data_IF_952242535265
#
_entry.id   IF_952242535265
#
_cell.length_a   1.000
_cell.length_b   1.000
_cell.length_c   1.000
_cell.angle_alpha   90.00
_cell.angle_beta   90.00
_cell.angle_gamma   90.00
#
_symmetry.space_group_name_H-M   'P 1'
#
loop_
_entity.id
_entity.type
_entity.pdbx_description
1 polymer ?
#
# COMPACT_ATOMS: atom_id res chain seq x y z
N UNK A 1 -45.85 3.94 -75.14
CA UNK A 1 -46.30 5.03 -75.29
C UNK A 1 -45.38 6.22 -74.61
N UNK A 2 -44.86 7.30 -75.37
CA UNK A 2 -43.94 8.25 -75.05
C UNK A 2 -44.73 9.87 -75.22
N UNK A 3 -44.53 10.40 -74.39
CA UNK A 3 -45.23 11.90 -74.11
C UNK A 3 -43.63 12.57 -73.91
N UNK A 4 -43.37 13.09 -74.91
CA UNK A 4 -42.22 14.03 -74.73
C UNK A 4 -40.81 13.46 -75.22
N UNK A 5 -40.81 12.13 -75.24
CA UNK A 5 -39.68 11.44 -75.84
C UNK A 5 -40.50 10.41 -77.50
N UNK A 6 -39.53 10.01 -78.57
CA UNK A 6 -39.85 9.48 -79.65
C UNK A 6 -39.90 7.87 -79.53
N UNK A 7 -38.37 7.79 -78.26
CA UNK A 7 -38.06 6.25 -78.21
C UNK A 7 -38.39 6.06 -76.70
N UNK A 8 -39.29 5.94 -76.19
CA UNK A 8 -39.98 5.26 -75.19
C UNK A 8 -38.98 3.81 -74.27
N UNK A 9 -38.80 3.33 -73.21
CA UNK A 9 -38.01 2.61 -72.69
C UNK A 9 -38.49 1.32 -73.06
N UNK A 10 -38.23 0.60 -73.64
CA UNK A 10 -39.23 -0.83 -73.80
C UNK A 10 -40.07 -1.26 -72.92
N UNK A 11 -39.37 -1.83 -71.63
CA UNK A 11 -40.22 -1.78 -70.54
C UNK A 11 -41.55 -1.22 -69.92
N UNK A 12 -41.63 0.27 -70.40
CA UNK A 12 -42.56 1.19 -69.80
C UNK A 12 -43.50 1.26 -70.94
N UNK A 13 -44.61 1.21 -70.37
CA UNK A 13 -46.31 1.20 -71.14
C UNK A 13 -46.55 2.44 -71.65
N UNK A 14 -45.91 3.32 -70.80
CA UNK A 14 -46.00 4.41 -70.41
C UNK A 14 -44.56 5.56 -69.98
N UNK A 15 -43.82 6.13 -71.42
CA UNK A 15 -42.87 7.19 -70.35
C UNK A 15 -43.19 8.54 -70.73
N UNK A 16 -42.95 9.28 -69.77
CA UNK A 16 -42.88 10.65 -70.02
C UNK A 16 -41.48 11.09 -69.40
N UNK A 17 -41.34 11.76 -70.25
CA UNK A 17 -39.83 12.65 -70.81
C UNK A 17 -40.22 14.25 -70.49
N UNK A 18 -39.36 15.22 -70.02
CA UNK A 18 -39.42 16.42 -69.80
C UNK A 18 -38.00 16.87 -69.01
N UNK A 19 -37.55 18.22 -69.83
CA UNK A 19 -36.63 18.85 -69.04
C UNK A 19 -36.90 19.82 -67.48
N UNK A 20 -38.36 20.26 -67.89
CA UNK A 20 -38.98 21.13 -67.34
C UNK A 20 -40.23 21.26 -67.03
N UNK A 21 -41.28 20.00 -66.65
CA UNK A 21 -42.43 19.58 -66.71
C UNK A 21 -42.43 18.49 -66.21
N UNK A 22 -43.56 18.36 -64.82
CA UNK A 22 -43.61 16.66 -64.18
C UNK A 22 -45.30 16.30 -64.48
N UNK A 23 -45.57 15.30 -63.61
CA UNK A 23 -46.59 14.98 -64.03
C UNK A 23 -47.44 15.41 -63.04
N UNK A 24 -48.88 16.04 -63.32
CA UNK A 24 -49.70 16.18 -62.13
C UNK A 24 -50.93 15.11 -61.62
N UNK A 25 -50.39 14.53 -60.55
CA UNK A 25 -51.35 13.45 -60.52
C UNK A 25 -52.86 14.07 -60.02
N UNK A 26 -54.03 13.39 -60.01
CA UNK A 26 -55.01 13.93 -59.94
C UNK A 26 -55.15 14.26 -57.87
N UNK A 27 -55.68 15.38 -58.10
CA UNK A 27 -56.09 16.10 -56.54
C UNK A 27 -57.01 15.65 -55.97
N UNK A 28 -56.58 15.02 -54.58
CA UNK A 28 -58.58 14.33 -53.63
C UNK A 28 -58.28 15.25 -52.38
N UNK A 29 -59.08 14.77 -51.71
CA UNK A 29 -59.42 15.32 -50.42
C UNK A 29 -59.69 13.95 -49.52
N UNK A 30 -58.77 13.19 -49.10
CA UNK A 30 -58.56 11.69 -48.82
C UNK A 30 -59.43 12.21 -47.14
N UNK A 31 -60.04 11.41 -46.47
CA UNK A 31 -60.71 11.43 -45.23
C UNK A 31 -59.89 10.67 -44.44
N UNK A 32 -59.12 9.27 -44.93
CA UNK A 32 -58.72 8.64 -43.85
C UNK A 32 -57.57 7.80 -44.58
N UNK A 33 -56.71 7.42 -44.06
CA UNK A 33 -56.16 5.77 -44.94
C UNK A 33 -56.53 4.89 -45.64
N UNK A 34 -57.92 4.81 -45.26
CA UNK A 34 -58.75 3.73 -45.70
C UNK A 34 -59.88 4.28 -45.95
N UNK A 35 -60.10 5.02 -46.74
CA UNK A 35 -60.64 6.35 -47.18
C UNK A 35 -61.18 5.66 -49.08
N UNK A 36 -62.27 4.88 -49.16
CA UNK A 36 -63.10 4.24 -50.38
C UNK A 36 -64.03 5.08 -51.09
N UNK A 37 -64.54 6.18 -50.04
CA UNK A 37 -65.86 7.03 -50.59
C UNK A 37 -65.32 8.04 -51.18
N UNK A 38 -63.86 8.59 -51.28
CA UNK A 38 -63.97 9.55 -51.98
C UNK A 38 -63.18 8.68 -53.34
N UNK A 39 -62.53 8.05 -53.61
CA UNK A 39 -62.39 7.20 -54.79
C UNK A 39 -63.33 5.61 -54.19
N UNK A 40 -64.17 5.78 -55.28
CA UNK A 40 -64.47 4.02 -54.64
C UNK A 40 -63.76 2.72 -55.74
N UNK A 41 -63.61 1.70 -54.48
CA UNK A 41 -62.62 0.76 -55.05
C UNK A 41 -61.18 1.30 -55.83
N UNK A 42 -60.78 1.42 -55.32
CA UNK A 42 -59.18 2.40 -55.79
C UNK A 42 -58.42 0.67 -56.28
N UNK A 43 -57.74 1.12 -57.75
CA UNK A 43 -57.19 -0.41 -57.84
C UNK A 43 -56.01 -0.71 -57.19
N UNK A 44 -55.03 -1.52 -56.98
CA UNK A 44 -53.72 -2.05 -56.53
C UNK A 44 -52.94 -1.02 -57.43
N UNK A 45 -52.39 0.10 -56.54
CA UNK A 45 -50.99 1.38 -56.89
C UNK A 45 -51.39 2.23 -57.86
N UNK A 46 -53.01 2.61 -57.68
CA UNK A 46 -53.67 3.77 -58.31
C UNK A 46 -52.58 5.04 -57.05
N UNK A 47 -52.32 6.02 -57.81
CA UNK A 47 -51.30 7.38 -57.20
C UNK A 47 -52.42 8.40 -57.30
N UNK A 48 -52.72 9.46 -56.15
CA UNK A 48 -53.41 10.59 -56.21
C UNK A 48 -52.53 11.32 -55.48
N UNK A 49 -52.82 12.76 -55.66
CA UNK A 49 -51.89 13.96 -54.75
C UNK A 49 -53.09 13.90 -53.70
N UNK A 50 -52.75 13.67 -52.43
CA UNK A 50 -54.03 13.90 -51.10
C UNK A 50 -53.36 15.84 -51.08
N UNK A 51 -54.29 16.75 -51.09
CA UNK A 51 -54.52 18.01 -50.68
C UNK A 51 -54.55 18.59 -49.25
N UNK A 52 -54.59 17.32 -48.41
CA UNK A 52 -54.60 17.91 -47.25
C UNK A 52 -56.18 18.15 -46.96
N UNK A 53 -56.98 18.74 -47.58
CA UNK A 53 -58.07 19.37 -46.90
C UNK A 53 -59.74 18.56 -46.53
N UNK A 54 -59.28 17.39 -46.27
CA UNK A 54 -59.91 16.28 -46.05
C UNK A 54 -59.37 15.72 -44.73
N UNK A 55 -59.92 14.74 -43.94
CA UNK A 55 -59.47 14.27 -42.66
C UNK A 55 -58.52 13.85 -42.35
N UNK A 56 -57.86 13.27 -43.44
CA UNK A 56 -56.37 12.91 -44.21
C UNK A 56 -55.67 14.64 -43.99
N UNK A 57 -55.28 15.36 -43.42
CA UNK A 57 -54.81 16.16 -43.27
C UNK A 57 -53.64 16.70 -44.00
N UNK A 58 -52.74 15.32 -44.30
CA UNK A 58 -51.60 15.54 -44.55
C UNK A 58 -51.29 15.08 -46.17
N UNK A 59 -50.96 16.50 -46.59
CA UNK A 59 -50.63 16.66 -48.30
C UNK A 59 -49.39 15.96 -48.61
N UNK A 60 -49.50 15.16 -49.91
CA UNK A 60 -48.73 14.58 -50.71
C UNK A 60 -49.05 13.19 -51.83
N UNK A 61 -48.31 12.43 -52.09
CA UNK A 61 -48.68 11.49 -53.27
C UNK A 61 -48.99 10.37 -52.38
N UNK A 62 -50.05 9.98 -52.53
CA UNK A 62 -50.36 8.55 -52.05
C UNK A 62 -51.23 7.58 -53.03
N UNK A 63 -50.36 6.24 -53.10
CA UNK A 63 -50.59 5.51 -53.84
C UNK A 63 -51.61 4.30 -52.69
N UNK A 64 -52.33 3.48 -53.74
CA UNK A 64 -53.34 2.42 -52.83
C UNK A 64 -52.69 1.09 -52.71
N UNK A 65 -52.90 0.17 -51.46
CA UNK A 65 -52.21 -0.84 -51.72
C UNK A 65 -52.06 -1.29 -50.30
N UNK A 66 -52.79 -2.69 -50.04
CA UNK A 66 -53.06 -3.50 -49.31
C UNK A 66 -54.55 -2.82 -48.73
N UNK A 67 -55.32 -2.52 -49.40
CA UNK A 67 -56.58 -1.64 -48.95
C UNK A 67 -56.32 -0.57 -48.13
N UNK A 68 -55.23 0.26 -48.09
CA UNK A 68 -55.10 1.70 -47.84
C UNK A 68 -54.36 2.36 -48.70
N UNK A 69 -54.76 3.94 -48.67
CA UNK A 69 -53.72 4.64 -48.81
C UNK A 69 -52.43 4.89 -48.28
N UNK A 70 -51.30 4.72 -48.90
CA UNK A 70 -50.24 4.89 -48.33
C UNK A 70 -49.45 5.96 -48.80
N UNK A 71 -48.66 6.89 -47.93
CA UNK A 71 -48.20 8.07 -48.40
C UNK A 71 -46.65 7.50 -49.16
N UNK A 72 -46.54 8.16 -50.54
CA UNK A 72 -44.98 7.90 -50.89
C UNK A 72 -43.94 9.03 -50.19
N UNK A 73 -43.77 8.71 -49.03
CA UNK A 73 -42.52 9.13 -48.47
C UNK A 73 -41.34 9.64 -48.95
N UNK A 74 -40.31 10.64 -49.57
CA UNK A 74 -38.95 10.45 -50.20
C UNK A 74 -38.44 10.92 -49.01
N UNK A 75 -37.72 9.60 -48.24
CA UNK A 75 -36.85 9.33 -47.24
C UNK A 75 -36.08 10.56 -46.85
N UNK A 76 -36.40 11.32 -46.57
CA UNK A 76 -35.74 13.11 -45.89
C UNK A 76 -36.60 13.04 -44.75
N UNK A 77 -36.51 12.21 -44.41
CA UNK A 77 -37.51 12.24 -42.50
C UNK A 77 -36.88 13.53 -41.43
N UNK A 78 -37.47 14.23 -41.71
CA UNK A 78 -37.26 15.54 -40.73
C UNK A 78 -37.97 15.00 -39.73
N UNK A 79 -37.54 14.34 -38.43
CA UNK A 79 -38.36 13.92 -37.63
C UNK A 79 -38.52 14.78 -36.42
N UNK A 80 -39.94 15.03 -36.68
CA UNK A 80 -40.24 16.10 -35.68
C UNK A 80 -41.80 15.37 -35.38
N UNK A 81 -41.44 14.77 -34.07
CA UNK A 81 -42.33 14.49 -33.12
C UNK A 81 -43.81 13.82 -33.22
N UNK A 82 -43.87 12.55 -32.51
CA UNK A 82 -44.84 12.71 -31.55
C UNK A 82 -46.56 12.54 -31.78
N UNK A 83 -46.71 11.60 -32.11
CA UNK A 83 -48.46 11.40 -32.20
C UNK A 83 -48.68 9.64 -31.86
N UNK A 84 -49.02 9.20 -30.88
CA UNK A 84 -49.63 8.15 -30.29
C UNK A 84 -49.78 7.07 -31.04
N UNK A 85 -49.03 6.03 -31.25
CA UNK A 85 -49.72 4.48 -31.73
C UNK A 85 -49.06 4.50 -33.18
N UNK A 86 -47.82 4.33 -33.55
CA UNK A 86 -47.72 3.31 -34.57
C UNK A 86 -46.31 2.62 -34.53
N UNK A 87 -46.26 1.16 -35.15
CA UNK A 87 -45.15 0.16 -34.91
C UNK A 87 -44.08 0.71 -35.63
N UNK A 88 -43.12 1.32 -34.78
CA UNK A 88 -41.70 2.00 -35.60
C UNK A 88 -41.09 1.00 -35.61
N UNK A 89 -40.69 -0.07 -36.62
CA UNK A 89 -39.64 -0.56 -36.85
C UNK A 89 -38.10 -0.56 -36.25
N UNK A 90 -37.92 -1.82 -35.37
CA UNK A 90 -36.43 -1.16 -34.59
C UNK A 90 -35.55 -0.56 -35.30
N UNK A 91 -35.26 0.57 -34.89
CA UNK A 91 -34.53 2.00 -35.09
C UNK A 91 -32.87 1.06 -35.32
N UNK A 92 -32.59 0.66 -36.62
CA UNK A 92 -31.28 -0.30 -36.90
C UNK A 92 -29.85 0.61 -36.86
N UNK A 93 -29.72 1.17 -36.34
CA UNK A 93 -28.27 2.05 -36.43
C UNK A 93 -28.21 3.32 -35.75
N UNK A 94 -27.20 4.05 -35.18
CA UNK A 94 -27.14 5.06 -34.96
C UNK A 94 -27.05 6.73 -35.55
N UNK A 95 -28.32 7.28 -35.43
CA UNK A 95 -28.77 8.61 -35.95
C UNK A 95 -28.10 9.70 -35.90
N UNK A 96 -26.73 9.59 -36.60
CA UNK A 96 -25.83 10.56 -36.58
C UNK A 96 -26.42 12.26 -36.47
N UNK A 97 -27.67 12.51 -36.82
CA UNK A 97 -29.07 13.94 -37.57
C UNK A 97 -29.42 14.12 -35.92
N UNK A 98 -29.52 13.35 -35.10
CA UNK A 98 -29.92 13.55 -33.77
C UNK A 98 -29.60 14.99 -32.95
N UNK A 99 -30.24 15.70 -33.03
CA UNK A 99 -29.36 17.03 -32.40
C UNK A 99 -29.93 16.77 -31.18
N UNK A 100 -28.89 17.08 -30.44
CA UNK A 100 -28.93 16.65 -28.95
C UNK A 100 -28.92 18.46 -28.61
N UNK A 101 -29.83 19.27 -28.75
CA UNK A 101 -29.75 20.69 -28.43
C UNK A 101 -29.57 20.87 -26.38
N UNK A 102 -28.65 20.16 -26.49
CA UNK A 102 -28.46 20.51 -24.57
C UNK A 102 -27.39 21.93 -24.64
N UNK A 103 -27.76 23.02 -23.82
CA UNK A 103 -26.55 23.53 -24.02
C UNK A 103 -25.36 23.76 -22.74
N UNK A 104 -24.62 23.08 -23.02
CA UNK A 104 -23.77 23.43 -21.79
C UNK A 104 -22.28 23.69 -22.23
N UNK A 105 -22.09 24.65 -21.99
CA UNK A 105 -20.48 25.17 -22.47
C UNK A 105 -19.93 24.93 -23.80
N UNK A 106 -20.57 26.05 -24.99
CA UNK A 106 -19.31 26.31 -25.88
C UNK A 106 -18.92 25.18 -26.18
N UNK A 107 -18.94 24.50 -27.75
CA UNK A 107 -17.83 24.60 -28.52
C UNK A 107 -18.60 23.05 -29.47
N UNK A 108 -19.44 22.97 -30.62
CA UNK A 108 -19.47 21.76 -31.44
C UNK A 108 -20.64 20.47 -30.50
N UNK A 109 -21.87 21.47 -30.58
CA UNK A 109 -23.01 20.39 -30.12
C UNK A 109 -23.49 19.69 -31.03
N UNK A 110 -22.74 19.28 -32.73
CA UNK A 110 -23.71 18.08 -33.05
C UNK A 110 -23.37 17.10 -33.50
N UNK A 111 -22.27 16.57 -32.39
CA UNK A 111 -22.00 15.57 -32.05
C UNK A 111 -21.93 14.85 -30.70
N UNK A 112 -23.65 14.91 -30.18
CA UNK A 112 -23.63 14.63 -28.56
C UNK A 112 -24.58 13.07 -28.68
N UNK A 113 -24.27 11.96 -28.06
CA UNK A 113 -24.61 11.08 -27.46
C UNK A 113 -25.87 11.43 -26.14
N UNK A 114 -26.58 11.60 -26.33
CA UNK A 114 -27.08 11.52 -24.31
C UNK A 114 -28.62 11.64 -24.44
N UNK A 115 -28.96 12.05 -23.60
CA UNK A 115 -30.32 12.23 -22.88
C UNK A 115 -30.58 13.65 -22.74
N UNK A 116 -32.06 14.46 -23.31
CA UNK A 116 -32.37 15.79 -23.14
C UNK A 116 -33.29 15.79 -21.86
N UNK A 117 -33.15 14.84 -21.07
CA UNK A 117 -34.27 14.36 -19.94
C UNK A 117 -33.48 13.99 -18.76
N UNK A 118 -34.00 14.10 -17.60
CA UNK A 118 -33.44 13.48 -16.29
C UNK A 118 -33.46 12.10 -16.65
N UNK A 119 -33.17 11.36 -17.33
CA UNK A 119 -32.94 10.08 -17.61
C UNK A 119 -31.60 9.30 -17.86
N UNK A 120 -31.32 8.36 -16.98
CA UNK A 120 -30.12 7.71 -17.56
C UNK A 120 -29.59 7.77 -18.55
N UNK A 121 -28.53 7.57 -19.06
CA UNK A 121 -27.88 6.98 -20.48
C UNK A 121 -27.51 5.18 -20.77
N UNK A 122 -28.63 4.43 -20.62
CA UNK A 122 -28.36 3.13 -20.16
C UNK A 122 -27.78 2.47 -21.90
N UNK A 123 -26.61 1.55 -21.82
CA UNK A 123 -26.21 0.97 -22.37
C UNK A 123 -26.79 -0.75 -22.59
N UNK A 124 -27.04 -1.20 -23.49
CA UNK A 124 -27.89 -2.71 -23.47
C UNK A 124 -27.19 -3.31 -24.13
N UNK A 125 -27.00 -4.75 -24.02
CA UNK A 125 -26.06 -5.90 -25.21
C UNK A 125 -27.16 -6.73 -24.61
N UNK A 126 -28.04 -7.27 -25.46
CA UNK A 126 -29.04 -8.55 -25.96
C UNK A 126 -30.60 -8.07 -24.36
N UNK A 127 -30.83 -6.90 -24.76
CA UNK A 127 -31.74 -6.43 -23.72
C UNK A 127 -31.43 -6.18 -22.58
N UNK A 128 -29.91 -6.85 -21.76
CA UNK A 128 -29.41 -6.48 -20.74
C UNK A 128 -29.01 -5.42 -20.20
N UNK A 129 -28.80 -4.67 -19.16
CA UNK A 129 -27.92 -3.43 -19.03
C UNK A 129 -26.84 -3.48 -18.67
N UNK A 130 -25.97 -3.05 -19.69
CA UNK A 130 -24.50 -3.58 -19.28
C UNK A 130 -23.72 -2.20 -19.11
N UNK A 131 -24.34 -0.82 -19.14
CA UNK A 131 -23.79 0.00 -18.59
C UNK A 131 -24.18 1.49 -18.31
N UNK A 132 -24.11 2.20 -17.66
CA UNK A 132 -25.46 3.52 -17.66
C UNK A 132 -24.17 4.32 -17.25
N UNK A 133 -24.54 5.87 -17.90
CA UNK A 133 -24.28 7.25 -17.71
C UNK A 133 -25.42 7.73 -16.73
N UNK A 134 -25.62 7.79 -15.28
CA UNK A 134 -26.86 8.27 -14.21
C UNK A 134 -26.94 9.93 -14.09
N UNK A 135 -27.70 10.21 -13.86
CA UNK A 135 -27.93 11.78 -13.99
C UNK A 135 -27.49 12.43 -12.51
N UNK A 136 -27.01 11.20 -11.35
CA UNK A 136 -26.43 11.85 -10.02
C UNK A 136 -24.95 11.47 -10.48
N UNK A 137 -24.50 12.05 -11.60
CA UNK A 137 -23.10 12.19 -11.62
C UNK A 137 -22.46 10.33 -11.29
N UNK A 138 -23.30 9.33 -11.56
CA UNK A 138 -22.43 8.13 -11.17
C UNK A 138 -22.02 7.47 -13.01
N UNK A 139 -21.24 6.58 -12.41
CA UNK A 139 -21.09 5.72 -14.17
C UNK A 139 -21.03 4.67 -13.51
N UNK A 140 -21.87 3.52 -14.16
CA UNK A 140 -21.39 1.92 -13.99
C UNK A 140 -21.30 0.85 -15.30
N UNK A 141 -20.98 0.59 -15.39
CA UNK A 141 -20.53 -0.75 -16.81
C UNK A 141 -20.17 -1.77 -16.31
N UNK A 142 -20.96 -2.87 -16.01
CA UNK A 142 -20.63 -4.39 -16.10
C UNK A 142 -22.44 -4.94 -15.54
N UNK A 143 -22.64 -6.64 -15.86
CA UNK A 143 -23.62 -6.44 -15.58
C UNK A 143 -23.88 -7.06 -14.19
N UNK A 144 -24.97 -5.98 -13.58
CA UNK A 144 -25.29 -6.13 -12.23
C UNK A 144 -24.87 -4.99 -11.50
N UNK A 145 -23.56 -4.17 -12.28
CA UNK A 145 -23.37 -3.07 -11.82
C UNK A 145 -24.43 -1.90 -11.46
N UNK A 146 -23.74 -1.43 -10.20
CA UNK A 146 -24.21 0.02 -9.58
C UNK A 146 -23.72 1.10 -9.02
N UNK A 147 -23.84 2.16 -9.72
CA UNK A 147 -23.44 3.39 -9.11
C UNK A 147 -24.62 4.24 -9.04
N UNK A 148 -24.11 4.77 -7.55
CA UNK A 148 -24.74 6.20 -6.88
C UNK A 148 -24.44 7.10 -6.74
N UNK A 149 -25.00 8.52 -6.72
CA UNK A 149 -24.47 9.76 -6.02
C UNK A 149 -23.17 10.28 -6.08
N UNK A 150 -22.72 10.74 -7.71
CA UNK A 150 -20.93 10.56 -8.24
C UNK A 150 -20.34 9.37 -7.79
N UNK A 151 -20.81 7.97 -8.29
CA UNK A 151 -20.19 7.08 -7.88
C UNK A 151 -19.98 6.26 -9.01
N UNK A 152 -18.54 5.58 -8.74
CA UNK A 152 -18.13 5.13 -10.24
C UNK A 152 -18.21 3.59 -9.73
N UNK A 153 -18.68 2.76 -11.01
CA UNK A 153 -18.87 1.59 -10.11
C UNK A 153 -18.25 0.47 -11.82
N UNK A 154 -17.39 -0.26 -12.09
CA UNK A 154 -16.65 -1.07 -13.27
C UNK A 154 -16.62 -2.00 -12.97
N UNK A 155 -17.56 -3.44 -13.31
CA UNK A 155 -17.07 -4.57 -13.24
C UNK A 155 -18.73 -5.51 -13.00
N UNK A 156 -18.45 -6.36 -13.07
CA UNK A 156 -19.60 -7.52 -13.32
C UNK A 156 -20.01 -7.25 -11.44
N UNK A 157 -21.32 -6.46 -11.19
CA UNK A 157 -21.95 -7.23 -9.68
C UNK A 157 -20.84 -5.98 -8.98
N UNK A 158 -20.03 -4.89 -9.46
CA UNK A 158 -20.12 -4.17 -9.04
C UNK A 158 -20.54 -3.37 -8.05
N UNK A 159 -20.71 -2.20 -6.72
CA UNK A 159 -21.32 -1.31 -6.39
C UNK A 159 -20.59 -0.21 -6.13
N UNK A 160 -20.77 1.00 -5.85
CA UNK A 160 -20.55 2.34 -5.40
C UNK A 160 -21.26 3.29 -4.83
N UNK A 161 -20.94 3.87 -3.78
CA UNK A 161 -21.95 4.66 -3.69
C UNK A 161 -21.05 6.20 -2.75
N UNK A 162 -21.46 7.11 -3.67
CA UNK A 162 -20.05 8.03 -3.57
C UNK A 162 -19.02 7.80 -3.30
N UNK A 163 -17.86 6.68 -4.03
CA UNK A 163 -16.77 6.21 -4.29
C UNK A 163 -16.40 5.45 -6.04
N UNK A 164 -15.26 4.90 -5.69
CA UNK A 164 -14.97 4.21 -7.00
C UNK A 164 -14.92 2.55 -6.34
N UNK A 165 -15.45 1.98 -7.24
CA UNK A 165 -15.41 0.56 -7.30
C UNK A 165 -14.70 -0.48 -9.15
N UNK A 166 -13.92 -0.59 -8.57
CA UNK A 166 -13.35 -1.19 -10.05
C UNK A 166 -13.08 -3.11 -9.97
N UNK A 167 -13.60 -3.79 -10.44
CA UNK A 167 -13.93 -5.17 -10.76
C UNK A 167 -14.78 -5.90 -10.30
N UNK A 168 -14.54 -6.96 -10.37
CA UNK A 168 -15.95 -8.10 -9.78
C UNK A 168 -15.95 -7.84 -8.61
N UNK A 169 -17.59 -8.13 -8.28
CA UNK A 169 -18.24 -7.77 -6.86
C UNK A 169 -17.39 -7.24 -5.63
N UNK A 170 -16.83 -6.05 -6.99
CA UNK A 170 -16.35 -4.70 -5.69
C UNK A 170 -17.51 -4.11 -5.13
N UNK A 171 -17.23 -3.60 -3.94
CA UNK A 171 -18.02 -2.95 -2.78
C UNK A 171 -17.72 -1.98 -2.66
N UNK A 172 -18.32 -0.45 -2.84
CA UNK A 172 -18.06 0.72 -1.97
C UNK A 172 -18.92 1.32 -1.02
N UNK A 173 -19.35 1.40 -0.17
CA UNK A 173 -20.44 1.71 0.74
C UNK A 173 -20.47 3.14 1.08
N UNK A 174 -18.87 3.20 1.42
CA UNK A 174 -18.78 4.65 2.44
C UNK A 174 -18.34 5.82 0.90
N UNK A 175 -18.60 7.03 1.43
CA UNK A 175 -18.28 8.01 0.29
C UNK A 175 -16.59 8.44 0.99
N UNK A 176 -16.07 8.91 -0.41
CA UNK A 176 -14.49 9.07 -0.69
C UNK A 176 -13.56 8.22 -0.74
N UNK A 177 -14.58 6.65 -0.93
CA UNK A 177 -13.50 5.55 -0.71
C UNK A 177 -12.82 5.00 -2.01
N UNK A 178 -12.06 4.34 -2.39
CA UNK A 178 -11.66 3.42 -3.83
C UNK A 178 -11.45 2.43 -3.48
N UNK A 179 -12.05 1.08 -3.68
CA UNK A 179 -11.64 0.12 -4.03
C UNK A 179 -11.76 -0.41 -5.43
N UNK A 180 -10.20 -1.15 -5.55
CA UNK A 180 -9.80 -1.62 -6.90
C UNK A 180 -9.28 -3.22 -6.81
N UNK A 181 -10.34 -3.94 -7.37
CA UNK A 181 -9.65 -5.62 -7.20
C UNK A 181 -11.15 -6.29 -7.69
N UNK A 182 -11.34 -8.08 -7.59
CA UNK A 182 -12.11 -8.46 -7.29
C UNK A 182 -12.43 -8.54 -5.86
N UNK A 183 -13.79 -8.83 -5.61
CA UNK A 183 -14.25 -8.74 -4.48
C UNK A 183 -13.44 -7.89 -3.27
N UNK A 184 -13.49 -7.13 -3.50
CA UNK A 184 -12.60 -5.89 -2.84
C UNK A 184 -13.75 -5.34 -2.10
N UNK A 185 -13.83 -4.78 -0.69
CA UNK A 185 -14.76 -4.44 -0.44
C UNK A 185 -14.00 -2.69 0.86
N UNK A 186 -14.88 -1.93 0.79
CA UNK A 186 -14.80 -0.99 1.88
C UNK A 186 -16.41 -0.48 2.32
N UNK A 187 -16.17 -0.31 4.01
CA UNK A 187 -17.27 0.47 4.44
C UNK A 187 -16.67 1.60 4.77
N UNK A 188 -15.35 1.91 5.49
CA UNK A 188 -14.95 2.64 5.99
C UNK A 188 -14.66 4.10 4.82
N UNK A 189 -15.34 5.23 5.51
CA UNK A 189 -15.28 6.42 4.91
C UNK A 189 -13.70 6.99 4.52
N UNK A 190 -13.32 7.99 3.47
CA UNK A 190 -11.82 8.57 2.83
C UNK A 190 -11.04 7.35 2.99
N UNK A 191 -11.48 5.47 2.50
CA UNK A 191 -10.64 4.51 2.60
C UNK A 191 -9.90 4.18 1.47
N UNK A 192 -8.85 3.33 1.40
CA UNK A 192 -8.64 2.48 0.17
C UNK A 192 -8.55 1.55 0.31
N UNK A 193 -9.15 0.54 -0.58
CA UNK A 193 -8.67 -0.67 -0.83
C UNK A 193 -8.38 -1.65 -2.38
N UNK A 194 -7.39 -1.66 -2.26
CA UNK A 194 -6.44 -2.37 -3.55
C UNK A 194 -6.11 -4.03 -3.55
N UNK A 195 -6.42 -4.55 -4.24
CA UNK A 195 -6.32 -6.13 -4.07
C UNK A 195 -7.24 -7.05 -4.28
N UNK A 196 -7.27 -8.25 -4.66
CA UNK A 196 -7.98 -9.63 -4.57
C UNK A 196 -8.53 -9.32 -3.17
N UNK A 197 -9.61 -9.66 -2.76
CA UNK A 197 -10.50 -9.82 -1.49
C UNK A 197 -9.96 -8.85 -0.31
N UNK A 198 -9.52 -7.82 -0.88
CA UNK A 198 -8.55 -6.56 0.29
C UNK A 198 -9.80 -6.01 0.78
N UNK A 199 -9.67 -5.65 2.38
CA UNK A 199 -10.97 -5.49 2.83
C UNK A 199 -10.95 -4.23 4.29
N UNK A 200 -11.57 -3.10 4.06
CA UNK A 200 -11.61 -1.56 4.78
C UNK A 200 -12.54 -1.70 5.55
N UNK A 201 -12.50 -2.44 6.96
CA UNK A 201 -13.76 -1.83 7.61
C UNK A 201 -14.47 -0.96 8.69
N UNK A 202 -12.72 0.29 8.88
CA UNK A 202 -12.49 1.31 9.08
C UNK A 202 -12.55 2.68 8.57
N UNK A 203 -13.01 3.66 8.91
CA UNK A 203 -12.12 5.20 7.99
C UNK A 203 -10.81 5.52 8.17
N UNK A 204 -10.75 6.16 6.85
CA UNK A 204 -9.80 6.99 6.88
C UNK A 204 -8.14 5.39 6.75
N UNK A 205 -8.38 4.52 6.33
CA UNK A 205 -7.55 2.85 6.52
C UNK A 205 -7.70 3.02 4.81
N UNK A 206 -6.46 2.33 4.90
CA UNK A 206 -6.11 1.61 3.71
C UNK A 206 -5.57 0.02 3.85
N UNK A 207 -5.81 -0.67 2.73
CA UNK A 207 -5.71 -2.05 2.83
C UNK A 207 -5.15 -2.56 0.94
N UNK A 208 -4.30 -2.89 1.02
CA UNK A 208 -3.24 -2.81 -0.30
C UNK A 208 -2.58 -4.15 -0.16
N UNK A 209 -3.22 -5.05 -1.00
CA UNK A 209 -2.77 -6.51 -1.56
C UNK A 209 -3.43 -7.36 -1.82
N UNK A 210 -2.54 -8.53 -1.54
CA UNK A 210 -4.35 -10.37 -1.80
C UNK A 210 -4.65 -10.25 -0.47
N UNK A 211 -5.86 -10.42 0.11
CA UNK A 211 -6.70 -10.20 1.25
C UNK A 211 -5.95 -9.15 2.37
N UNK A 212 -5.45 -8.37 1.99
CA UNK A 212 -5.34 -7.51 2.50
C UNK A 212 -6.47 -7.16 3.65
N UNK A 213 -6.02 -7.00 5.23
CA UNK A 213 -7.66 -5.93 5.54
C UNK A 213 -6.81 -5.23 7.12
N UNK A 214 -7.58 -3.88 6.81
CA UNK A 214 -7.48 -3.03 7.46
C UNK A 214 -8.76 -2.26 8.22
N UNK A 215 -8.58 -2.65 9.48
CA UNK A 215 -10.25 -2.61 10.54
C UNK A 215 -9.93 -1.73 11.50
N UNK A 216 -8.65 -1.08 11.59
CA UNK A 216 -8.82 0.10 12.55
C UNK A 216 -9.33 1.34 12.33
N UNK A 217 -9.37 2.44 12.85
CA UNK A 217 -9.22 3.89 12.40
C UNK A 217 -8.01 4.53 12.12
N UNK A 218 -7.46 4.56 11.14
CA UNK A 218 -6.02 5.26 10.47
C UNK A 218 -5.33 4.50 9.56
N UNK A 219 -5.55 2.96 10.10
CA UNK A 219 -4.61 1.98 10.19
C UNK A 219 -4.50 1.63 9.01
N UNK A 220 -2.93 0.93 8.44
CA UNK A 220 -2.65 0.38 7.26
C UNK A 220 -2.39 -0.52 7.17
N UNK A 221 -2.53 -1.73 6.16
CA UNK A 221 -2.71 -2.94 5.94
C UNK A 221 -2.04 -3.55 4.57
N UNK A 222 -0.41 -3.49 4.67
CA UNK A 222 0.32 -3.14 3.19
C UNK A 222 0.82 -4.66 2.73
N UNK A 223 0.00 -5.28 1.75
CA UNK A 223 1.10 -6.93 2.24
C UNK A 223 -0.23 -8.19 1.47
N UNK A 224 0.78 -9.21 0.92
CA UNK A 224 -0.21 -10.21 0.78
C UNK A 224 -0.69 -10.82 2.56
N UNK A 225 -2.08 -10.59 2.89
CA UNK A 225 -2.65 -11.31 3.92
C UNK A 225 -2.13 -10.14 4.99
N UNK A 226 -1.66 -8.83 4.92
CA UNK A 226 -1.21 -8.02 6.21
C UNK A 226 -2.61 -7.61 6.74
N UNK A 227 -2.43 -7.34 7.76
CA UNK A 227 -3.31 -7.18 8.71
C UNK A 227 -3.30 -6.13 10.09
N UNK A 228 -4.71 -5.31 9.50
CA UNK A 228 -4.73 -4.57 11.37
C UNK A 228 -5.49 -4.48 11.93
N UNK A 229 -6.03 -4.48 13.05
CA UNK A 229 -7.33 -4.41 14.22
C UNK A 229 -7.64 -3.52 15.02
N UNK A 230 -6.78 -2.82 14.99
CA UNK A 230 -6.76 -1.32 15.95
C UNK A 230 -6.67 -0.20 15.23
N UNK A 231 -6.63 0.92 15.54
CA UNK A 231 -6.21 2.18 15.46
C UNK A 231 -4.90 2.24 15.69
N UNK A 232 -4.66 3.86 14.03
CA UNK A 232 -3.14 3.92 14.30
C UNK A 232 -2.02 2.60 13.97
N UNK A 233 -3.01 1.66 13.41
CA UNK A 233 -1.72 0.27 13.37
C UNK A 233 -1.39 0.06 12.16
N UNK A 234 -0.13 0.10 12.21
CA UNK A 234 0.34 -0.28 10.90
C UNK A 234 1.41 -2.15 10.41
N UNK A 235 0.55 -2.72 9.36
CA UNK A 235 1.39 -4.01 8.83
C UNK A 235 1.66 -3.90 7.22
N UNK A 236 3.02 -3.79 7.70
CA UNK A 236 3.15 -4.04 6.34
C UNK A 236 4.73 -5.17 6.00
N UNK A 237 4.15 -5.78 5.20
CA UNK A 237 4.87 -7.06 4.72
C UNK A 237 3.60 -8.67 4.46
N UNK A 238 4.15 -9.48 4.37
CA UNK A 238 3.17 -10.61 3.53
C UNK A 238 3.26 -11.08 5.23
N UNK A 239 1.81 -11.77 5.24
CA UNK A 239 1.61 -11.66 6.64
C UNK A 239 1.18 -11.13 7.91
N UNK A 240 1.68 -9.95 7.66
CA UNK A 240 2.22 -9.25 8.91
C UNK A 240 0.63 -8.84 9.69
N UNK A 241 1.30 -8.40 10.82
CA UNK A 241 0.09 -8.42 11.57
C UNK A 241 0.08 -7.29 12.92
N UNK A 242 -0.51 -6.49 13.05
CA UNK A 242 -0.64 -4.83 13.84
C UNK A 242 -1.81 -5.36 13.84
N UNK A 243 -2.11 -6.04 15.53
CA UNK A 243 -3.17 -5.96 16.86
C UNK A 243 -3.34 -5.49 17.68
N UNK A 244 -2.43 -4.32 18.36
CA UNK A 244 -2.59 -3.60 19.30
C UNK A 244 -2.66 -1.57 18.38
N UNK A 245 -3.85 -1.22 19.39
CA UNK A 245 -3.13 0.75 19.23
C UNK A 245 -2.05 0.93 19.24
N UNK A 246 -1.80 1.86 17.88
CA UNK A 246 -0.65 2.43 17.75
C UNK A 246 0.44 1.45 17.77
N UNK A 247 -0.09 0.01 16.98
CA UNK A 247 1.44 -0.56 16.70
C UNK A 247 2.04 -0.54 15.44
N UNK A 248 3.30 -1.31 15.06
CA UNK A 248 3.67 -1.32 14.17
C UNK A 248 4.55 -2.61 13.88
N UNK A 249 4.16 -3.63 12.98
CA UNK A 249 4.72 -4.65 12.49
C UNK A 249 5.03 -4.88 10.61
N UNK A 250 6.43 -4.50 10.88
CA UNK A 250 7.13 -4.46 9.72
C UNK A 250 7.87 -5.60 9.42
N UNK A 251 7.44 -6.39 8.33
CA UNK A 251 8.51 -7.69 7.38
C UNK A 251 7.60 -8.59 7.67
N UNK A 252 7.47 -9.60 7.00
CA UNK A 252 7.14 -11.04 6.11
C UNK A 252 7.00 -11.91 8.15
N UNK A 253 5.35 -12.22 8.40
CA UNK A 253 5.33 -12.39 9.31
C UNK A 253 5.95 -11.66 10.83
N UNK A 254 6.13 -10.51 10.67
CA UNK A 254 6.12 -9.64 11.88
C UNK A 254 4.77 -9.28 12.17
N UNK A 255 4.84 -9.55 13.87
CA UNK A 255 3.35 -9.33 14.50
C UNK A 255 3.91 -8.78 15.63
N UNK A 256 2.57 -7.75 16.00
CA UNK A 256 2.20 -6.78 17.48
C UNK A 256 1.00 -7.61 17.83
N UNK A 257 1.24 -7.94 19.08
CA UNK A 257 -0.09 -8.17 19.99
C UNK A 257 -0.42 -7.81 20.83
N UNK A 258 -0.54 -5.91 21.15
CA UNK A 258 -0.85 -5.17 22.09
C UNK A 258 -0.34 -3.80 21.75
N UNK A 259 -0.58 -2.98 22.69
CA UNK A 259 -0.54 -1.49 22.60
C UNK A 259 1.10 -0.78 22.47
N UNK A 260 0.79 0.05 21.43
CA UNK A 260 2.37 0.63 21.10
C UNK A 260 3.88 -0.01 21.05
N UNK A 261 3.11 -1.20 20.65
CA UNK A 261 4.38 -1.93 20.17
C UNK A 261 5.12 -1.90 18.76
N UNK A 262 6.16 -2.19 18.49
CA UNK A 262 7.07 -2.17 17.24
C UNK A 262 7.96 -3.23 16.95
N UNK A 263 7.25 -4.16 15.96
CA UNK A 263 8.06 -5.70 15.44
C UNK A 263 8.49 -5.34 14.12
N UNK A 264 10.05 -5.24 13.62
CA UNK A 264 10.58 -5.09 13.13
C UNK A 264 11.11 -6.19 12.37
N UNK A 265 11.15 -6.79 11.09
CA UNK A 265 11.81 -8.01 10.84
C UNK A 265 11.35 -9.15 10.50
N UNK A 266 11.93 -10.12 10.07
CA UNK A 266 11.48 -11.51 9.99
C UNK A 266 11.01 -12.05 10.95
N UNK A 267 9.52 -12.75 10.73
CA UNK A 267 9.07 -13.21 12.27
C UNK A 267 9.76 -12.37 13.48
N UNK A 268 9.40 -11.24 13.46
CA UNK A 268 9.55 -10.17 14.42
C UNK A 268 8.79 -9.88 15.49
N UNK A 269 8.49 -10.34 16.50
CA UNK A 269 7.50 -10.61 17.24
C UNK A 269 7.22 -9.81 18.67
N UNK A 270 6.24 -8.94 18.91
CA UNK A 270 5.99 -8.63 20.26
C UNK A 270 4.60 -8.77 21.11
N UNK A 271 4.85 -8.90 22.20
CA UNK A 271 3.69 -9.55 22.89
C UNK A 271 2.88 -8.63 23.71
N UNK A 272 4.03 -7.64 24.60
CA UNK A 272 3.12 -7.10 25.62
C UNK A 272 3.75 -5.49 25.38
N UNK A 273 2.44 -4.30 26.15
CA UNK A 273 2.41 -3.11 25.87
C UNK A 273 3.72 -2.71 26.10
N UNK A 274 4.20 -1.41 24.66
CA UNK A 274 5.26 -0.81 24.75
C UNK A 274 6.35 -1.77 24.20
N UNK A 275 6.28 -2.35 23.79
CA UNK A 275 7.66 -4.02 23.54
C UNK A 275 8.03 -3.41 22.48
N UNK A 276 9.75 -3.55 22.15
CA UNK A 276 10.30 -3.18 20.84
C UNK A 276 10.88 -4.45 20.08
N UNK A 277 10.95 -5.03 19.04
CA UNK A 277 11.45 -5.91 18.24
C UNK A 277 12.11 -5.85 17.02
N UNK A 278 13.39 -5.71 17.14
CA UNK A 278 13.92 -5.38 15.70
C UNK A 278 15.18 -6.21 15.53
N UNK A 279 14.96 -6.91 14.64
CA UNK A 279 15.57 -8.44 14.00
C UNK A 279 14.94 -9.23 13.62
N UNK A 280 15.51 -10.33 12.19
CA UNK A 280 15.04 -11.59 12.20
C UNK A 280 14.91 -12.50 13.56
N UNK A 281 13.78 -12.57 13.45
CA UNK A 281 13.46 -13.49 15.13
C UNK A 281 13.60 -12.52 15.97
N UNK A 282 13.85 -11.54 16.37
CA UNK A 282 13.90 -10.98 17.23
C UNK A 282 12.09 -11.11 18.17
N UNK A 283 12.44 -11.17 19.53
CA UNK A 283 11.00 -11.61 20.08
C UNK A 283 11.47 -10.96 21.62
N UNK A 284 10.56 -9.75 21.98
CA UNK A 284 10.08 -8.99 23.31
C UNK A 284 8.86 -9.01 23.69
N UNK A 285 8.65 -10.60 24.77
CA UNK A 285 7.69 -10.69 25.27
C UNK A 285 7.79 -10.17 26.69
N UNK A 286 8.67 -9.11 26.94
CA UNK A 286 8.14 -8.19 28.44
C UNK A 286 7.47 -7.61 28.09
N UNK A 287 6.62 -6.78 29.18
CA UNK A 287 6.40 -5.53 28.85
C UNK A 287 7.28 -4.78 28.94
N UNK A 288 7.48 -3.10 28.44
CA UNK A 288 8.40 -2.29 28.81
C UNK A 288 9.73 -2.54 28.02
N UNK A 289 9.91 -3.79 27.67
CA UNK A 289 10.85 -5.20 27.00
C UNK A 289 11.52 -3.91 25.46
N UNK A 290 12.83 -4.19 24.73
CA UNK A 290 13.44 -4.08 23.86
C UNK A 290 14.52 -5.11 23.37
N UNK A 291 14.20 -6.22 22.58
CA UNK A 291 14.79 -6.98 21.98
C UNK A 291 15.55 -6.78 20.50
N UNK A 292 16.67 -6.57 20.11
CA UNK A 292 17.07 -5.74 18.92
C UNK A 292 18.37 -7.25 18.31
N UNK A 293 18.21 -7.21 17.40
CA UNK A 293 19.23 -8.23 16.79
C UNK A 293 18.43 -9.99 16.52
N UNK A 294 19.28 -10.34 15.49
CA UNK A 294 18.84 -11.60 14.76
C UNK A 294 18.78 -12.54 16.22
N UNK A 295 17.10 -13.31 16.24
CA UNK A 295 16.98 -14.15 17.82
C UNK A 295 17.68 -13.47 18.59
N UNK A 296 17.28 -12.08 18.96
CA UNK A 296 17.27 -11.51 20.30
C UNK A 296 16.11 -11.60 21.11
N UNK A 297 15.87 -12.05 21.81
CA UNK A 297 14.66 -12.44 22.95
C UNK A 297 15.29 -12.37 23.98
N UNK A 298 13.43 -11.99 24.66
CA UNK A 298 13.05 -11.58 26.58
C UNK A 298 11.90 -11.85 26.43
N UNK A 299 11.79 -12.14 27.92
CA UNK A 299 10.05 -12.03 28.66
C UNK A 299 10.58 -11.22 29.82
N UNK A 300 11.20 -10.47 29.85
CA UNK A 300 11.73 -10.02 31.23
C UNK A 300 11.01 -8.27 31.12
N UNK A 301 10.34 -8.02 32.38
CA UNK A 301 9.73 -6.29 31.82
C UNK A 301 11.05 -5.65 32.17
N UNK A 302 10.93 -4.44 31.25
CA UNK A 302 12.11 -3.18 31.57
C UNK A 302 13.22 -3.98 30.86
N UNK A 303 13.38 -4.87 30.46
CA UNK A 303 14.87 -5.74 29.54
C UNK A 303 15.22 -5.00 28.12
N UNK A 304 16.27 -4.44 28.21
CA UNK A 304 17.23 -4.52 26.60
C UNK A 304 17.61 -5.65 26.83
N UNK A 305 17.58 -6.44 25.28
CA UNK A 305 18.42 -6.98 25.13
C UNK A 305 19.61 -7.00 23.81
N UNK A 306 20.40 -7.01 23.58
CA UNK A 306 21.64 -6.77 22.19
C UNK A 306 21.67 -8.23 21.54
N UNK A 307 20.97 -8.52 20.58
CA UNK A 307 21.98 -9.64 20.24
C UNK A 307 21.15 -11.23 20.99
N UNK A 308 21.36 -12.36 20.07
CA UNK A 308 21.15 -13.31 21.07
C UNK A 308 22.25 -13.72 21.78
N UNK A 309 22.43 -15.36 22.53
CA UNK A 309 24.04 -15.80 23.30
C UNK A 309 24.99 -15.68 22.74
N UNK A 310 24.76 -15.84 20.88
CA UNK A 310 26.11 -15.55 20.50
C UNK A 310 26.52 -14.17 19.42
N UNK A 311 25.87 -13.22 20.23
CA UNK A 311 26.06 -11.93 19.63
C UNK A 311 26.85 -11.53 20.14
N UNK A 312 28.30 -10.60 19.35
CA UNK A 312 28.86 -9.89 20.28
C UNK A 312 29.25 -8.17 20.02
N UNK A 313 28.49 -7.56 21.11
CA UNK A 313 28.35 -6.09 21.13
C UNK A 313 29.99 -5.60 20.58
N UNK A 314 29.75 -4.85 19.73
CA UNK A 314 31.15 -3.90 19.68
C UNK A 314 30.42 -2.82 19.67
N UNK A 315 31.63 -1.59 20.65
CA UNK A 315 31.02 0.14 20.68
C UNK A 315 32.48 0.69 20.08
N UNK A 316 32.77 1.64 18.66
CA UNK A 316 33.72 1.58 18.88
C UNK A 316 34.69 0.98 17.64
N UNK A 317 34.29 -0.06 17.56
CA UNK A 317 34.81 -1.50 16.61
C UNK A 317 34.13 -1.90 15.48
N UNK A 318 34.38 -2.27 14.55
CA UNK A 318 33.66 -2.77 13.41
C UNK A 318 34.02 -4.83 13.82
N UNK A 319 34.81 -4.83 14.50
CA UNK A 319 35.30 -6.10 14.50
C UNK A 319 35.45 -6.84 15.92
N UNK A 320 34.19 -6.64 16.83
CA UNK A 320 34.41 -6.91 17.89
C UNK A 320 35.25 -8.27 18.27
N UNK A 321 35.64 -8.37 19.67
CA UNK A 321 36.21 -9.81 19.77
C UNK A 321 35.77 -10.72 20.25
N UNK A 322 35.92 -11.90 19.60
CA UNK A 322 34.97 -13.32 19.42
C UNK A 322 34.83 -13.47 20.65
N UNK A 323 35.79 -13.52 21.48
CA UNK A 323 35.48 -14.14 22.51
C UNK A 323 34.92 -13.38 24.14
N UNK A 324 34.70 -11.78 23.49
CA UNK A 324 34.07 -10.77 24.42
C UNK A 324 32.50 -10.29 24.37
N UNK A 325 31.60 -10.72 25.13
CA UNK A 325 30.45 -10.14 24.86
C UNK A 325 29.96 -8.67 24.61
N UNK A 326 31.10 -7.82 25.63
CA UNK A 326 30.84 -6.60 24.91
C UNK A 326 32.49 -6.03 24.72
N UNK A 327 32.69 -5.67 23.62
CA UNK A 327 34.17 -5.07 23.12
C UNK A 327 33.72 -3.55 23.12
N UNK A 328 34.57 -2.74 24.00
CA UNK A 328 34.60 -1.16 23.87
C UNK A 328 35.90 -0.85 23.53
N UNK A 329 36.12 -0.22 22.05
CA UNK A 329 36.94 0.27 21.55
C UNK A 329 37.25 2.12 21.42
N UNK A 330 37.69 2.19 22.70
CA UNK A 330 37.75 4.05 23.66
C UNK A 330 37.21 3.96 24.59
N UNK A 331 36.52 5.43 25.16
CA UNK A 331 36.73 5.85 26.30
C UNK A 331 35.47 5.20 26.85
N UNK A 332 35.53 4.93 28.28
CA UNK A 332 34.15 4.17 29.10
C UNK A 332 33.74 4.71 30.62
N UNK A 333 32.72 5.12 30.72
CA UNK A 333 32.46 5.56 32.09
C UNK A 333 31.59 4.08 32.82
N UNK A 334 31.45 3.93 34.06
CA UNK A 334 30.61 2.55 34.85
C UNK A 334 30.27 4.11 35.77
N UNK A 335 28.90 4.05 36.39
CA UNK A 335 28.36 4.59 37.57
C UNK A 335 28.36 6.29 36.92
N UNK A 336 27.19 6.86 38.41
CA UNK A 336 27.30 7.92 37.89
C UNK A 336 28.34 9.19 38.30
N UNK A 337 29.22 8.61 39.59
CA UNK A 337 30.50 9.42 39.62
C UNK A 337 31.74 8.69 39.32
N UNK A 338 31.30 7.73 38.58
CA UNK A 338 32.46 7.05 37.67
C UNK A 338 33.51 7.75 36.80
N UNK A 339 35.03 7.84 37.14
CA UNK A 339 36.13 8.56 36.37
C UNK A 339 35.51 8.13 34.50
N UNK A 340 35.54 8.81 33.45
CA UNK A 340 36.46 8.17 32.35
C UNK A 340 37.66 7.93 32.25
N UNK A 341 37.34 6.25 31.76
CA UNK A 341 38.73 5.73 31.35
C UNK A 341 38.77 5.19 30.24
N UNK A 342 39.89 5.41 29.78
CA UNK A 342 40.79 4.65 28.19
C UNK A 342 40.53 3.30 28.04
N UNK A 343 41.61 2.58 28.83
CA UNK A 343 41.68 0.91 28.83
C UNK A 343 41.66 0.70 30.33
N UNK A 344 41.51 -0.77 30.26
CA UNK A 344 41.40 -1.39 31.39
C UNK A 344 42.39 -2.90 31.07
N UNK A 345 43.29 -2.86 31.69
CA UNK A 345 44.46 -3.34 31.07
C UNK A 345 44.53 -4.63 32.12
N UNK A 346 44.49 -5.49 31.72
CA UNK A 346 44.99 -7.03 33.04
C UNK A 346 45.82 -7.52 31.99
N UNK A 347 47.00 -8.62 32.81
CA UNK A 347 48.06 -9.58 32.36
C UNK A 347 48.52 -10.45 33.68
N UNK A 348 49.22 -11.44 33.51
CA UNK A 348 49.70 -12.28 34.27
C UNK A 348 51.05 -12.07 33.94
N UNK A 349 52.19 -11.69 35.19
CA UNK A 349 53.52 -11.54 34.44
C UNK A 349 54.28 -12.51 35.57
N UNK A 350 55.67 -12.69 35.18
CA UNK A 350 56.75 -13.34 35.44
C UNK A 350 58.03 -12.68 35.37
N UNK A 351 58.30 -11.61 36.64
CA UNK A 351 59.44 -10.84 36.13
C UNK A 351 60.46 -11.61 36.98
N UNK A 352 61.40 -11.43 36.61
CA UNK A 352 63.15 -11.92 37.08
C UNK A 352 63.16 -11.17 38.25
N UNK A 353 63.12 -11.67 39.40
CA UNK A 353 63.70 -11.11 41.08
C UNK A 353 64.75 -11.70 41.23
N UNK A 354 65.77 -10.29 41.71
CA UNK A 354 67.26 -11.07 42.34
C UNK A 354 67.00 -10.28 43.25
N UNK A 355 66.16 -10.99 44.77
CA UNK A 355 66.21 -10.40 45.93
C UNK A 355 67.51 -11.16 46.78
N UNK A 356 68.34 -10.88 47.41
CA UNK A 356 69.25 -11.66 48.05
C UNK A 356 69.75 -11.39 49.53
N UNK A 357 68.94 -12.14 49.95
CA UNK A 357 69.01 -11.53 52.20
C UNK A 357 68.71 -10.61 52.39
N UNK A 358 67.38 -10.04 51.97
CA UNK A 358 66.78 -9.14 52.11
C UNK A 358 66.60 -9.13 53.82
N UNK A 359 66.90 -8.16 54.79
CA UNK A 359 66.98 -7.97 56.31
C UNK A 359 65.49 -8.10 56.01
N UNK A 360 64.47 -8.77 57.51
CA UNK A 360 63.44 -8.54 57.88
C UNK A 360 63.11 -6.88 57.97
N UNK A 361 61.79 -6.38 57.95
CA UNK A 361 61.33 -5.30 57.42
C UNK A 361 62.06 -4.16 56.55
N UNK A 362 62.57 -4.60 55.59
CA UNK A 362 63.72 -3.82 54.72
C UNK A 362 62.51 -4.45 53.30
N UNK A 363 62.88 -3.83 52.68
CA UNK A 363 62.29 -3.43 51.20
C UNK A 363 62.97 -3.41 49.94
N UNK A 364 62.57 -3.86 48.83
CA UNK A 364 63.13 -3.39 47.60
C UNK A 364 62.17 -3.35 46.65
N UNK A 365 62.76 -2.43 45.37
CA UNK A 365 61.79 -2.09 44.03
C UNK A 365 61.79 -3.32 43.08
N UNK A 366 60.43 -3.99 42.90
CA UNK A 366 60.82 -4.88 41.65
C UNK A 366 59.91 -4.12 40.35
N UNK A 367 60.27 -4.20 39.47
CA UNK A 367 60.10 -3.67 38.30
C UNK A 367 58.84 -4.73 37.24
N UNK A 368 57.94 -4.95 37.00
CA UNK A 368 56.78 -5.68 36.52
C UNK A 368 57.03 -5.18 34.86
N UNK A 369 57.39 -6.16 33.70
CA UNK A 369 57.48 -5.39 32.68
C UNK A 369 55.59 -5.41 32.04
N UNK A 370 55.28 -4.57 31.18
CA UNK A 370 53.97 -4.59 30.30
C UNK A 370 54.12 -5.28 29.07
N UNK A 371 53.37 -6.36 28.73
CA UNK A 371 53.88 -6.90 27.34
C UNK A 371 53.62 -5.67 26.47
N UNK A 372 54.54 -5.72 25.32
CA UNK A 372 54.48 -4.78 24.25
C UNK A 372 52.98 -4.40 23.99
N UNK A 373 52.06 -5.66 23.72
CA UNK A 373 50.72 -4.92 23.16
C UNK A 373 49.85 -4.72 24.00
N UNK A 374 49.98 -4.33 25.34
CA UNK A 374 49.33 -4.27 26.37
C UNK A 374 49.55 -3.36 27.18
N UNK A 375 50.62 -2.04 26.57
CA UNK A 375 51.47 -0.84 26.96
C UNK A 375 50.15 0.31 26.83
N UNK A 376 49.88 0.99 27.87
CA UNK A 376 49.18 2.30 28.04
C UNK A 376 49.83 3.41 27.35
N UNK A 377 48.57 3.92 27.10
CA UNK A 377 49.57 5.46 26.15
C UNK A 377 50.12 6.23 27.61
N UNK A 378 49.60 6.24 28.62
CA UNK A 378 49.95 7.08 29.61
C UNK A 378 50.40 6.58 31.16
N UNK A 379 50.98 7.11 31.91
CA UNK A 379 51.30 6.81 33.07
C UNK A 379 49.97 7.18 33.83
N UNK A 380 49.03 7.65 33.46
CA UNK A 380 47.87 8.54 34.81
C UNK A 380 47.04 7.10 34.67
N UNK A 381 46.98 6.67 35.28
CA UNK A 381 46.39 5.13 35.79
C UNK A 381 46.09 4.33 37.41
N UNK A 382 44.93 3.99 37.55
CA UNK A 382 45.24 2.99 38.88
C UNK A 382 45.42 1.91 38.72
N UNK A 383 46.52 1.21 39.84
CA UNK A 383 47.02 -0.07 39.20
C UNK A 383 46.65 -0.75 40.64
N UNK A 384 46.51 -1.92 40.47
CA UNK A 384 46.28 -3.43 41.40
C UNK A 384 47.41 -3.92 41.28
N UNK A 385 48.03 -4.74 41.83
CA UNK A 385 49.36 -5.91 41.79
C UNK A 385 49.11 -6.90 42.84
N UNK A 386 48.66 -7.68 42.39
CA UNK A 386 48.16 -9.44 43.26
C UNK A 386 48.75 -10.09 42.85
N UNK A 387 49.88 -10.82 44.24
CA UNK A 387 50.79 -11.64 44.19
C UNK A 387 49.74 -13.12 43.39
N UNK A 388 50.11 -13.86 42.36
CA UNK A 388 49.73 -15.23 42.46
C UNK A 388 49.40 -16.33 43.30
N UNK A 389 48.78 -17.50 43.33
CA UNK A 389 48.94 -18.17 44.53
C UNK A 389 50.04 -19.31 44.42
N UNK A 390 50.92 -19.30 43.33
CA UNK A 390 52.22 -19.79 43.17
C UNK A 390 53.47 -18.93 43.38
N UNK A 391 53.18 -17.86 43.74
CA UNK A 391 54.28 -16.41 44.19
C UNK A 391 55.07 -17.00 45.51
N UNK A 392 56.67 -17.69 45.35
CA UNK A 392 57.41 -17.81 46.21
C UNK A 392 57.32 -17.57 47.35
N UNK A 393 57.32 -15.86 46.81
CA UNK A 393 57.36 -15.13 48.48
C UNK A 393 56.03 -14.60 49.44
N UNK A 394 55.00 -15.25 48.69
CA UNK A 394 53.48 -15.76 49.49
C UNK A 394 53.54 -15.63 51.00
N UNK A 395 54.39 -15.78 51.60
CA UNK A 395 54.65 -16.02 53.01
C UNK A 395 55.90 -15.23 53.95
N UNK A 396 56.29 -14.50 52.98
CA UNK A 396 57.57 -13.93 53.39
C UNK A 396 57.95 -12.30 53.18
N UNK A 397 56.84 -12.18 51.88
CA UNK A 397 56.72 -10.77 51.51
C UNK A 397 55.60 -10.36 51.18
N UNK A 398 55.52 -8.70 51.59
CA UNK A 398 54.41 -7.87 51.25
C UNK A 398 54.59 -7.07 50.53
N UNK A 399 53.82 -6.95 49.47
CA UNK A 399 53.49 -6.29 48.20
C UNK A 399 52.79 -4.80 48.51
N UNK A 400 53.53 -4.12 48.15
CA UNK A 400 52.84 -2.46 48.81
C UNK A 400 53.42 -1.05 47.23
N UNK A 401 52.67 -0.25 47.40
CA UNK A 401 53.03 1.10 46.38
C UNK A 401 53.07 0.72 45.20
N UNK A 402 51.99 -0.14 44.22
CA UNK A 402 52.11 -0.41 43.08
C UNK A 402 51.98 0.91 42.30
N UNK A 403 53.11 1.14 40.99
CA UNK A 403 52.88 2.50 40.68
C UNK A 403 53.11 2.77 39.15
N UNK A 404 53.49 3.67 38.47
CA UNK A 404 53.56 3.13 36.86
C UNK A 404 54.45 4.44 36.98
N UNK A 405 55.92 4.49 36.48
CA UNK A 405 56.85 5.50 36.28
C UNK A 405 57.28 5.17 34.79
N UNK A 406 56.48 4.11 33.94
CA UNK A 406 56.51 4.39 32.70
C UNK A 406 55.86 3.98 31.74
N UNK A 407 55.48 3.79 30.62
CA UNK A 407 54.32 3.14 29.87
C UNK A 407 54.93 1.62 29.73
N UNK A 408 55.86 1.31 30.11
CA UNK A 408 56.83 -0.19 29.86
C UNK A 408 56.90 -0.95 31.08
N UNK A 409 56.34 -0.46 32.56
CA UNK A 409 56.23 -1.36 33.45
C UNK A 409 55.58 -0.61 34.58
N UNK A 410 55.09 -1.53 35.45
CA UNK A 410 54.94 -1.40 36.86
C UNK A 410 55.56 -1.02 37.43
N UNK A 411 55.98 -0.88 38.81
CA UNK A 411 56.89 -0.93 39.90
C UNK A 411 55.54 -0.88 41.07
N UNK A 412 56.70 -2.21 42.24
CA UNK A 412 56.18 -2.27 43.44
C UNK A 412 57.16 -2.45 44.49
N UNK A 413 56.92 -2.68 45.55
CA UNK A 413 57.84 -2.57 46.67
C UNK A 413 57.38 -4.07 46.60
N UNK A 414 58.57 -4.66 47.32
CA UNK A 414 58.39 -6.11 48.08
C UNK A 414 59.27 -5.87 49.75
N UNK A 415 58.62 -6.27 50.33
CA UNK A 415 59.27 -5.92 51.92
C UNK A 415 59.19 -7.35 52.44
N UNK A 416 59.92 -7.68 53.33
CA UNK A 416 60.46 -8.99 53.50
C UNK A 416 59.73 -8.62 55.12
N UNK A 417 58.66 -9.53 55.13
CA UNK A 417 57.92 -9.85 56.81
C UNK A 417 57.97 -11.47 57.23
N UNK A 418 59.07 -11.72 57.20
CA UNK A 418 59.06 -12.95 57.70
C UNK A 418 60.32 -12.38 59.19
N UNK A 419 60.32 -13.38 59.78
CA UNK A 419 61.00 -13.49 60.91
C UNK A 419 62.74 -13.42 60.48
N UNK A 420 63.13 -13.28 59.59
CA UNK A 420 64.66 -13.29 59.32
C UNK A 420 64.90 -12.60 57.99
N UNK A 421 66.30 -12.75 57.71
CA UNK A 421 66.50 -12.37 55.70
C UNK A 421 66.24 -13.42 54.88
N UNK A 422 65.49 -13.10 54.05
CA UNK A 422 64.76 -13.65 53.13
C UNK A 422 65.52 -13.34 51.21
N UNK A 423 65.20 -14.38 50.65
CA UNK A 423 65.79 -14.55 49.22
C UNK A 423 64.57 -15.28 48.08
N UNK A 424 64.23 -14.13 47.28
CA UNK A 424 63.62 -14.41 45.93
C UNK A 424 64.24 -14.39 44.75
N UNK A 425 63.90 -15.10 44.23
CA UNK A 425 64.49 -15.03 42.68
C UNK A 425 63.12 -15.64 41.85
N UNK A 426 62.45 -15.60 41.81
CA UNK A 426 60.89 -15.60 40.67
C UNK A 426 60.30 -14.99 41.40
N UNK A 427 59.67 -14.64 40.78
CA UNK A 427 57.90 -13.29 40.68
C UNK A 427 56.90 -13.91 39.40
N UNK A 428 55.70 -14.24 40.26
CA UNK A 428 54.71 -14.17 39.75
C UNK A 428 53.27 -13.30 40.36
N UNK A 429 52.43 -12.45 39.19
CA UNK A 429 51.72 -11.84 39.60
C UNK A 429 50.75 -11.19 39.13
N UNK A 430 49.65 -10.72 39.23
CA UNK A 430 48.26 -10.36 38.55
C UNK A 430 48.29 -9.02 38.36
N UNK A 431 48.43 -8.33 37.55
CA UNK A 431 48.66 -6.71 37.29
C UNK A 431 47.08 -6.64 36.45
N UNK A 432 46.60 -5.30 36.99
CA UNK A 432 45.68 -4.32 36.26
C UNK A 432 45.65 -2.61 36.55
N UNK A 433 45.50 -2.58 35.27
CA UNK A 433 46.20 -0.72 34.86
C UNK A 433 44.37 -0.59 34.53
N UNK A 434 44.29 0.56 35.30
CA UNK A 434 42.70 1.14 34.49
C UNK A 434 43.46 2.81 34.38
N UNK A 435 43.33 2.83 33.12
CA UNK A 435 44.06 4.76 32.82
C UNK A 435 43.36 5.52 32.23
N UNK A 436 43.01 6.21 32.95
CA UNK A 436 42.38 7.85 33.08
C UNK A 436 42.63 9.05 31.46
#
# INVERSE_FOLDING_TARGET
MGIGTPNPDSSAMLEISSKNKGVLFPSVSLRSITDEATIPNPAEGLMVWNNGTGSLTEAGIYYWSKSRWNMLSTGAGNGTNGGSGGNIAPFSGWNTSATNSGSYGGANTNLSLGTNTMDDLVFKVNSVAMGRLGVNNSISFGNGAKAEQNGIALGNSSSAYQGIAIGMNTSVTANESVAVGANTQISGYQSTAVGFNAKVSANEAMAVGNNAEAAGFQSIALGFNAKTTMNDATALGKNSTASGFQSIAVGYNAKTNSNSETAVGYNALTNNQNSTAIGSGANAAGQFSTAIGYEAATSQANAIILGNNNANIGIGTATPNTSAKLDVNGQYKLGEKGSVQKNQISFEAWPSVSVNNLPHGKSVTLEIPIPANMQPASTRAAIVVSPAGDFAGNSSFSISNPRMTSTTSVTINLTNISGGAESLYSGHFYVMINEF
#
